data_IF_774011635229
#
_entry.id   IF_774011635229
#
_cell.length_a   1.000
_cell.length_b   1.000
_cell.length_c   1.000
_cell.angle_alpha   90.00
_cell.angle_beta   90.00
_cell.angle_gamma   90.00
#
_symmetry.space_group_name_H-M   'P 1'
#
loop_
_entity.id
_entity.type
_entity.pdbx_description
1 polymer ?
#
# COMPACT_ATOMS: atom_id res chain seq x y z
N UNK A 1 -1.62 0.42 5.58
CA UNK A 1 -1.10 -0.20 5.04
C UNK A 1 -0.90 -1.60 6.10
N UNK A 2 -0.45 -2.90 5.90
CA UNK A 2 0.15 -3.43 6.95
C UNK A 2 1.51 -3.41 7.46
N UNK A 3 1.80 -4.19 8.75
CA UNK A 3 2.94 -3.77 9.42
C UNK A 3 4.14 -5.22 9.60
N UNK A 4 3.48 -6.12 9.74
CA UNK A 4 4.20 -7.66 9.61
C UNK A 4 4.37 -7.74 7.83
N UNK A 5 5.42 -8.49 7.94
CA UNK A 5 5.86 -9.31 6.66
C UNK A 5 6.15 -10.59 6.31
N UNK A 6 6.47 -11.19 5.61
CA UNK A 6 6.33 -12.66 5.32
C UNK A 6 7.00 -13.18 6.40
N UNK A 7 6.99 -14.64 6.96
CA UNK A 7 7.74 -14.61 7.93
C UNK A 7 8.95 -15.69 7.56
N UNK A 8 9.12 -15.70 6.06
CA UNK A 8 10.19 -16.91 5.32
C UNK A 8 10.15 -16.38 3.90
N UNK A 9 11.30 -16.27 3.25
CA UNK A 9 11.67 -16.27 1.86
C UNK A 9 11.23 -17.23 0.85
N UNK A 10 10.33 -17.35 0.52
CA UNK A 10 9.34 -18.90 0.21
C UNK A 10 9.39 -18.46 -1.69
N UNK A 11 9.67 -17.10 -1.75
CA UNK A 11 9.82 -17.35 -3.09
C UNK A 11 11.39 -17.17 -3.57
N UNK A 12 12.13 -17.18 -2.95
CA UNK A 12 13.87 -17.61 -3.54
C UNK A 12 13.58 -18.90 -3.86
N UNK A 13 14.67 -18.60 -5.38
CA UNK A 13 15.28 -19.53 -6.21
C UNK A 13 15.55 -20.75 -5.69
N UNK A 14 16.59 -20.87 -4.48
CA UNK A 14 16.81 -21.70 -4.35
C UNK A 14 16.22 -22.52 -3.02
N UNK A 15 15.97 -24.04 -2.86
CA UNK A 15 15.40 -24.49 -1.92
C UNK A 15 15.86 -24.31 -0.78
N UNK A 16 16.71 -24.48 -0.48
CA UNK A 16 17.80 -24.10 0.94
C UNK A 16 17.73 -22.66 1.53
N UNK A 17 17.11 -21.77 0.90
CA UNK A 17 17.50 -20.42 0.84
C UNK A 17 15.25 -20.19 1.62
N UNK A 18 14.09 -20.51 0.86
CA UNK A 18 13.16 -20.99 1.06
C UNK A 18 12.76 -20.59 2.94
N UNK A 19 13.33 -21.14 3.73
CA UNK A 19 12.98 -21.06 5.38
C UNK A 19 13.49 -20.06 5.81
N UNK A 20 14.51 -19.16 5.26
CA UNK A 20 15.47 -18.19 5.78
C UNK A 20 14.30 -16.90 5.94
N UNK A 21 14.26 -16.40 7.42
CA UNK A 21 13.64 -15.11 7.92
C UNK A 21 13.63 -14.69 6.55
N UNK A 22 12.76 -13.04 6.67
CA UNK A 22 13.07 -11.67 5.50
C UNK A 22 12.78 -10.46 6.59
N UNK A 23 13.37 -9.22 6.03
CA UNK A 23 13.35 -8.30 6.45
C UNK A 23 12.13 -7.83 6.65
N UNK A 24 11.19 -7.30 5.19
CA UNK A 24 10.49 -7.28 4.53
C UNK A 24 10.49 -5.09 4.74
N UNK A 25 11.77 -5.06 4.55
CA UNK A 25 11.67 -3.55 3.85
C UNK A 25 11.17 -3.13 3.21
N UNK A 26 10.27 -3.49 1.93
CA UNK A 26 9.56 -2.63 1.27
C UNK A 26 8.29 -3.61 1.77
N UNK A 27 7.59 -4.32 1.63
CA UNK A 27 6.97 -5.32 2.16
C UNK A 27 6.63 -5.63 3.64
N UNK A 28 6.19 -4.97 3.97
CA UNK A 28 5.20 -3.92 4.32
C UNK A 28 5.69 -2.31 5.18
N UNK A 29 7.76 -2.42 5.92
CA UNK A 29 7.58 -1.61 6.46
C UNK A 29 7.64 -0.15 5.73
N UNK A 30 7.76 -0.10 4.33
CA UNK A 30 7.58 0.97 3.62
C UNK A 30 6.13 1.90 3.75
N UNK A 31 4.96 1.21 3.56
CA UNK A 31 3.90 1.53 3.86
C UNK A 31 4.00 2.20 5.54
N UNK A 32 4.38 1.40 6.49
CA UNK A 32 4.31 2.16 7.67
C UNK A 32 5.47 3.33 8.30
N UNK A 33 6.73 3.24 6.97
CA UNK A 33 7.32 4.50 7.14
C UNK A 33 6.36 5.84 6.48
N UNK A 34 5.85 5.60 5.27
CA UNK A 34 5.11 7.05 5.17
C UNK A 34 4.00 7.13 5.66
N UNK A 35 3.20 6.32 6.80
CA UNK A 35 1.93 6.54 7.70
C UNK A 35 2.79 7.36 9.19
N UNK A 36 3.92 7.03 9.22
CA UNK A 36 4.75 7.73 10.52
C UNK A 36 4.83 8.52 9.66
N UNK A 37 5.58 9.30 9.15
CA UNK A 37 5.79 10.68 8.93
C UNK A 37 4.67 11.49 8.11
N UNK A 38 3.02 10.88 7.99
CA UNK A 38 2.24 11.75 8.32
C UNK A 38 1.29 11.64 9.18
N UNK A 39 1.62 11.41 10.12
CA UNK A 39 1.43 10.85 11.28
C UNK A 39 2.20 12.30 12.06
N UNK A 40 3.38 12.40 11.93
CA UNK A 40 4.08 13.68 12.43
C UNK A 40 3.77 14.70 11.57
N UNK A 41 4.06 15.07 10.21
CA UNK A 41 2.83 16.05 9.62
C UNK A 41 1.87 16.48 9.90
N UNK A 42 0.78 15.94 10.47
CA UNK A 42 -0.79 15.80 10.58
C UNK A 42 -0.72 15.83 11.75
N UNK A 43 0.14 15.49 12.88
CA UNK A 43 0.23 16.36 14.25
C UNK A 43 0.50 17.52 14.63
N UNK A 44 1.24 17.64 13.33
CA UNK A 44 2.10 19.60 14.03
C UNK A 44 1.01 20.74 12.82
N UNK A 45 0.44 20.14 12.29
CA UNK A 45 -1.01 20.98 11.08
C UNK A 45 -1.80 20.05 11.04
N UNK A 46 -2.60 19.98 11.88
CA UNK A 46 -4.07 19.11 12.21
C UNK A 46 -5.06 19.53 10.87
N UNK A 47 -5.77 18.62 9.76
CA UNK A 47 -6.32 18.71 8.33
C UNK A 47 -7.40 18.90 9.11
N UNK A 48 -8.30 19.30 8.56
CA UNK A 48 -9.86 19.59 8.77
C UNK A 48 -10.94 18.51 8.69
N UNK A 49 -10.19 17.38 8.05
CA UNK A 49 -11.21 16.05 8.02
C UNK A 49 -10.69 15.21 8.68
N UNK A 50 -11.31 14.41 8.92
CA UNK A 50 -10.88 12.81 10.18
C UNK A 50 -9.80 12.58 9.19
N UNK A 51 -8.85 11.36 9.84
CA UNK A 51 -8.07 11.06 9.06
C UNK A 51 -7.73 9.84 9.89
N UNK A 52 -7.77 8.73 9.74
CA UNK A 52 -7.41 7.40 10.29
C UNK A 52 -5.98 6.53 9.70
N UNK A 53 -4.88 6.61 10.32
CA UNK A 53 -3.59 5.91 9.94
C UNK A 53 -4.03 4.61 10.54
N UNK A 54 -4.16 3.58 9.36
CA UNK A 54 -3.94 1.82 10.30
C UNK A 54 -3.39 1.14 9.95
N UNK A 55 -2.45 0.47 10.37
CA UNK A 55 -1.80 -0.47 10.35
C UNK A 55 -2.21 -1.81 10.58
N UNK A 56 -2.48 -3.10 9.91
CA UNK A 56 -2.92 -4.22 9.73
C UNK A 56 -2.30 -5.15 9.87
N UNK A 57 -2.57 -6.09 10.72
CA UNK A 57 -1.30 -7.20 11.23
C UNK A 57 -2.05 -8.37 10.19
N UNK A 58 -1.12 -9.76 9.84
CA UNK A 58 -1.38 -10.75 9.03
C UNK A 58 -1.81 -10.17 7.61
N UNK A 59 -1.34 -9.55 7.27
CA UNK A 59 -1.36 -9.82 5.79
C UNK A 59 -0.91 -10.91 5.23
N UNK A 60 0.19 -11.05 5.52
CA UNK A 60 1.34 -11.59 4.68
C UNK A 60 1.82 -13.02 5.34
N UNK A 61 0.78 -13.39 6.16
CA UNK A 61 0.58 -14.78 7.32
C UNK A 61 -0.14 -15.83 6.31
N UNK A 62 -0.83 -15.25 4.94
CA UNK A 62 -1.60 -16.37 3.83
C UNK A 62 -0.26 -17.70 3.42
N UNK A 63 -1.58 -18.12 3.01
CA UNK A 63 -0.94 -19.89 2.10
C UNK A 63 -1.56 -19.52 0.79
N UNK A 64 -0.23 -19.43 0.00
CA UNK A 64 0.17 -19.02 -1.50
C UNK A 64 -1.18 -20.03 -2.35
N UNK A 65 -1.78 -19.49 -2.94
CA UNK A 65 -3.26 -20.14 -3.84
C UNK A 65 -4.62 -19.51 -2.72
N UNK A 66 -4.46 -19.28 -1.64
CA UNK A 66 -5.71 -19.17 -0.48
C UNK A 66 -6.04 -18.01 -0.16
N UNK A 67 -6.37 -17.00 -1.36
CA UNK A 67 -6.60 -15.59 -0.91
C UNK A 67 -7.22 -15.66 0.71
N UNK A 68 -8.43 -16.04 1.17
CA UNK A 68 -8.83 -15.92 2.03
C UNK A 68 -8.08 -16.28 3.73
N UNK A 69 -6.98 -16.87 3.13
CA UNK A 69 -6.09 -16.78 4.42
C UNK A 69 -4.91 -15.65 4.56
N UNK A 70 -4.77 -14.81 3.63
CA UNK A 70 -4.53 -13.31 3.24
C UNK A 70 -5.34 -12.09 3.97
N UNK A 71 -4.36 -11.22 4.19
CA UNK A 71 -4.91 -9.89 4.92
C UNK A 71 -5.84 -10.34 5.91
N UNK A 72 -5.16 -10.33 7.04
CA UNK A 72 -6.71 -11.24 8.13
C UNK A 72 -6.99 -9.55 9.29
N UNK A 73 -5.60 -8.74 9.58
CA UNK A 73 -6.37 -7.59 9.95
C UNK A 73 -7.08 -6.86 9.00
N UNK A 74 -7.22 -6.61 8.20
CA UNK A 74 -7.71 -6.01 7.11
C UNK A 74 -9.58 -6.75 7.49
N UNK A 75 -9.60 -7.75 7.21
CA UNK A 75 -10.91 -8.94 7.36
C UNK A 75 -11.43 -8.80 8.65
N UNK A 76 -10.67 -9.04 9.88
CA UNK A 76 -10.82 -8.10 10.75
C UNK A 76 -11.53 -7.04 10.89
N UNK A 77 -10.65 -6.17 10.69
CA UNK A 77 -11.66 -4.54 10.96
C UNK A 77 -12.45 -4.22 10.08
N UNK A 78 -12.59 -4.81 9.06
CA UNK A 78 -14.04 -4.40 8.16
C UNK A 78 -15.18 -5.57 8.65
N UNK A 79 -15.12 -6.97 9.00
CA UNK A 79 -16.19 -6.93 10.34
C UNK A 79 -16.87 -6.66 11.51
N UNK A 80 -15.05 -6.17 11.82
CA UNK A 80 -15.84 -5.36 13.62
C UNK A 80 -14.86 -3.75 13.86
N UNK A 81 -15.27 -3.29 13.21
CA UNK A 81 -14.35 -1.53 12.64
C UNK A 81 -14.44 -1.24 14.07
N UNK A 82 -13.66 -0.58 14.40
CA UNK A 82 -13.37 -0.10 15.82
C UNK A 82 -13.62 1.87 15.74
N UNK A 83 -14.03 2.15 14.64
CA UNK A 83 -14.26 3.37 14.42
C UNK A 83 -15.19 3.10 13.37
N UNK A 84 -16.10 4.36 13.20
CA UNK A 84 -16.90 4.78 11.96
C UNK A 84 -16.44 4.43 10.87
N UNK A 85 -16.76 3.53 10.14
CA UNK A 85 -16.33 3.54 8.68
C UNK A 85 -15.79 4.86 8.44
N UNK A 86 -14.86 4.91 7.27
CA UNK A 86 -14.42 5.99 6.58
C UNK A 86 -15.36 5.86 5.63
N UNK A 87 -15.04 7.21 4.57
CA UNK A 87 -15.77 7.44 3.15
C UNK A 87 -14.59 6.65 2.02
N UNK A 88 -13.75 6.52 2.05
CA UNK A 88 -12.96 6.00 0.90
C UNK A 88 -11.57 5.67 1.93
N UNK A 89 -10.40 4.37 1.36
CA UNK A 89 -9.46 3.98 2.04
C UNK A 89 -8.52 4.29 1.17
N UNK A 90 -7.23 4.19 1.25
CA UNK A 90 -5.94 4.40 0.57
C UNK A 90 -5.04 2.72 0.89
N UNK A 91 -4.45 2.03 0.52
CA UNK A 91 -3.58 0.96 1.08
C UNK A 91 -2.35 1.75 0.23
N UNK A 92 -1.20 1.53 1.13
CA UNK A 92 -0.06 1.58 0.74
C UNK A 92 1.11 -0.03 1.05
N UNK A 93 1.13 -0.15 -0.09
CA UNK A 93 2.27 -1.25 0.31
C UNK A 93 3.16 -1.63 -0.90
N UNK A 94 4.12 -1.79 -0.43
CA UNK A 94 5.81 -1.87 -1.67
C UNK A 94 5.86 -0.77 -2.26
N UNK A 95 5.91 0.52 -1.47
CA UNK A 95 5.81 1.69 -1.95
C UNK A 95 7.35 2.19 -2.09
N UNK A 96 8.45 1.42 -1.76
CA UNK A 96 9.74 2.27 -1.10
C UNK A 96 10.73 1.52 -2.36
N UNK A 97 10.34 0.76 -2.92
CA UNK A 97 11.50 0.07 -4.16
C UNK A 97 12.30 1.66 -4.79
N UNK A 98 13.61 1.22 -5.19
CA UNK A 98 14.34 2.40 -5.41
C UNK A 98 14.12 2.50 -7.03
N UNK A 99 13.27 1.02 -7.69
CA UNK A 99 12.91 1.92 -9.22
C UNK A 99 11.50 1.62 -9.03
N UNK A 100 10.62 2.41 -8.02
CA UNK A 100 9.94 3.02 -7.84
C UNK A 100 8.41 2.90 -9.12
N UNK A 101 7.91 2.10 -9.33
CA UNK A 101 6.80 2.12 -10.39
C UNK A 101 4.88 1.37 -10.10
N UNK A 102 4.33 2.26 -9.76
CA UNK A 102 2.98 2.45 -9.41
C UNK A 102 1.68 2.63 -10.66
N UNK A 103 1.74 1.53 -11.04
CA UNK A 103 0.42 1.03 -12.35
C UNK A 103 -0.72 1.67 -11.24
N UNK A 104 -2.09 1.52 -11.81
CA UNK A 104 -2.90 1.34 -11.67
C UNK A 104 -3.40 0.30 -11.72
N UNK A 105 -3.42 -0.52 -10.23
CA UNK A 105 -4.30 -1.61 -9.89
C UNK A 105 -5.50 -2.17 -10.07
N UNK A 106 -6.18 -3.20 -10.52
CA UNK A 106 -7.39 -2.98 -11.04
C UNK A 106 -8.70 -3.31 -10.42
N UNK A 107 -8.53 -4.07 -9.12
CA UNK A 107 -9.18 -3.77 -8.25
C UNK A 107 -9.41 -2.56 -7.82
N UNK A 108 -8.76 -1.42 -7.26
CA UNK A 108 -9.01 -0.23 -7.23
C UNK A 108 -9.52 0.58 -8.43
N UNK A 109 -8.46 0.20 -9.77
CA UNK A 109 -10.01 0.81 -10.70
C UNK A 109 -11.40 0.65 -10.89
N UNK A 110 -11.61 -1.30 -10.12
CA UNK A 110 -13.35 -1.04 -10.12
C UNK A 110 -13.43 -0.55 -8.78
N UNK A 111 -13.62 -0.50 -7.57
CA UNK A 111 -13.90 -0.15 -6.82
C UNK A 111 -13.88 1.33 -6.13
N UNK A 112 -12.89 2.60 -6.85
CA UNK A 112 -13.19 3.74 -6.76
C UNK A 112 -12.35 4.02 -7.89
N UNK A 113 -12.56 4.30 -8.92
CA UNK A 113 -12.20 4.53 -10.32
C UNK A 113 -12.30 6.54 -10.13
N UNK A 114 -12.78 6.74 -9.27
CA UNK A 114 -12.82 8.09 -9.18
C UNK A 114 -11.65 8.93 -8.40
N UNK A 115 -11.47 8.11 -7.27
CA UNK A 115 -10.25 8.31 -6.76
C UNK A 115 -9.37 8.12 -7.36
N UNK A 116 -8.93 6.88 -8.31
CA UNK A 116 -7.92 6.07 -8.54
C UNK A 116 -7.29 7.58 -9.50
N UNK A 117 -8.45 7.81 -10.26
CA UNK A 117 -8.00 9.21 -12.08
C UNK A 117 -7.51 10.20 -11.05
N UNK A 118 -8.44 10.86 -9.76
CA UNK A 118 -8.19 11.91 -9.07
C UNK A 118 -6.23 11.66 -8.80
N UNK A 119 -5.71 10.83 -7.99
CA UNK A 119 -4.28 10.54 -7.52
C UNK A 119 -3.62 10.32 -8.47
N UNK A 120 -3.86 9.92 -9.37
CA UNK A 120 -2.52 9.15 -10.61
C UNK A 120 -2.50 10.68 -11.42
N UNK A 121 -3.49 11.21 -11.91
CA UNK A 121 -3.78 12.74 -12.42
C UNK A 121 -3.40 13.91 -11.38
N UNK A 122 -3.46 14.09 -10.05
CA UNK A 122 -2.43 14.98 -9.08
C UNK A 122 -0.88 14.53 -9.10
N UNK A 123 -0.49 12.89 -9.18
CA UNK A 123 0.52 12.48 -9.36
C UNK A 123 1.36 13.78 -10.38
N UNK A 124 0.51 13.57 -11.74
CA UNK A 124 1.11 14.27 -13.09
C UNK A 124 1.30 15.33 -12.41
N UNK A 125 0.36 15.97 -11.89
CA UNK A 125 0.42 17.57 -11.78
C UNK A 125 1.47 17.95 -11.01
N UNK A 126 2.05 16.91 -9.62
CA UNK A 126 3.08 17.46 -9.12
C UNK A 126 4.51 17.13 -9.46
N UNK A 127 4.30 16.55 -10.79
CA UNK A 127 5.73 15.51 -11.35
C UNK A 127 6.47 14.34 -10.63
N UNK A 128 5.33 13.28 -9.83
CA UNK A 128 5.36 11.99 -9.20
C UNK A 128 5.86 10.84 -10.23
N UNK A 129 7.08 10.92 -11.01
CA UNK A 129 6.94 9.97 -12.43
C UNK A 129 7.01 8.70 -11.80
N UNK A 130 7.10 8.18 -10.99
CA UNK A 130 6.67 6.64 -10.39
C UNK A 130 5.12 6.44 -10.64
N UNK A 131 4.20 6.96 -10.95
CA UNK A 131 2.61 7.03 -11.24
C UNK A 131 2.42 6.72 -12.83
N UNK A 132 2.10 5.54 -12.66
CA UNK A 132 1.53 5.25 -14.38
C UNK A 132 0.23 5.21 -14.97
N UNK A 133 -0.56 5.89 -15.29
CA UNK A 133 -2.01 5.81 -15.65
C UNK A 133 -2.01 4.49 -16.56
N UNK A 134 -1.68 3.50 -16.65
CA UNK A 134 -1.74 2.30 -17.17
C UNK A 134 -2.23 0.93 -15.87
N UNK A 135 -3.68 0.77 -16.62
CA UNK A 135 -4.07 -0.74 -15.09
C UNK A 135 -3.47 -1.90 -16.07
N UNK A 136 -2.60 -2.04 -14.70
CA UNK A 136 -1.84 -3.64 -14.77
C UNK A 136 -2.51 -5.06 -14.60
N UNK A 137 -2.02 -5.17 -13.33
CA UNK A 137 -2.22 -6.25 -12.05
C UNK A 137 -3.42 -6.37 -11.64
N UNK A 138 -4.42 -7.26 -10.69
CA UNK A 138 -5.10 -7.33 -9.87
C UNK A 138 -4.38 -8.08 -8.41
N UNK A 139 -4.49 -7.74 -7.53
CA UNK A 139 -3.98 -8.32 -6.09
C UNK A 139 -4.41 -8.06 -5.25
N UNK A 140 -5.05 -9.43 -4.80
CA UNK A 140 -5.36 -9.29 -3.54
C UNK A 140 -4.71 -9.02 -2.21
N UNK A 141 -5.20 -7.78 -1.68
CA UNK A 141 -4.18 -7.19 -0.68
C UNK A 141 -5.59 -6.70 0.47
N UNK A 142 -5.44 -5.61 1.24
CA UNK A 142 -6.28 -5.00 2.03
C UNK A 142 -6.87 -4.69 2.16
N UNK A 143 -6.98 -3.74 0.87
CA UNK A 143 -8.25 -3.16 0.30
C UNK A 143 -9.28 -3.33 -0.20
N UNK A 144 -8.81 -4.74 -0.91
CA UNK A 144 -9.99 -5.85 -1.24
C UNK A 144 -11.14 -6.09 -0.06
N UNK A 145 -10.21 -6.95 1.50
CA UNK A 145 -11.36 -7.52 2.42
C UNK A 145 -12.16 -5.90 2.61
N UNK A 146 -11.78 -4.73 2.75
CA UNK A 146 -12.42 -3.50 2.79
C UNK A 146 -13.20 -3.09 2.12
N UNK A 147 -13.25 -3.37 1.31
CA UNK A 147 -14.49 -2.98 -0.33
C UNK A 147 -15.48 -3.91 0.07
N UNK A 148 -15.37 -5.90 -0.22
CA UNK A 148 -15.58 -6.51 0.20
C UNK A 148 -16.88 -6.70 1.57
N UNK A 149 -15.83 -7.00 1.90
CA UNK A 149 -16.67 -7.03 3.82
C UNK A 149 -17.39 -5.78 4.38
N UNK A 150 -16.55 -4.05 3.93
CA UNK A 150 -17.46 -3.27 4.71
C UNK A 150 -18.02 -2.45 3.49
N UNK A 151 -17.97 -2.37 2.27
CA UNK A 151 -18.56 -1.61 1.61
C UNK A 151 -17.43 -0.14 1.77
N UNK A 152 -16.48 -0.48 2.12
CA UNK A 152 -15.46 1.16 2.06
C UNK A 152 -14.71 0.80 0.53
N UNK A 153 -15.15 2.08 -0.46
CA UNK A 153 -13.99 2.48 -1.70
C UNK A 153 -12.76 2.52 -1.35
N UNK A 154 -12.03 1.21 -1.78
CA UNK A 154 -10.70 1.25 -1.32
C UNK A 154 -9.73 1.18 -2.17
N UNK A 155 -8.87 1.73 -2.48
CA UNK A 155 -7.83 1.82 -3.32
C UNK A 155 -6.25 1.32 -3.02
N UNK A 156 -5.27 0.47 -3.68
CA UNK A 156 -4.12 0.19 -3.50
C UNK A 156 -3.03 0.80 -4.40
N UNK A 157 -1.48 1.60 -4.13
CA UNK A 157 -0.72 1.99 -4.26
C UNK A 157 0.27 0.65 -4.16
N UNK A 158 0.48 -0.10 -4.98
CA UNK A 158 1.31 -0.97 -4.84
C UNK A 158 2.71 -1.26 -6.16
N UNK A 159 3.59 -1.43 -5.44
CA UNK A 159 4.67 -1.92 -6.67
C UNK A 159 4.79 -3.27 -6.67
N UNK A 160 4.03 -4.33 -7.56
CA UNK A 160 3.63 -5.86 -7.52
C UNK A 160 5.42 -6.07 -8.37
N UNK A 161 5.80 -5.54 -8.95
CA UNK A 161 7.10 -5.72 -10.11
C UNK A 161 8.46 -5.39 -9.36
N UNK A 162 8.24 -5.58 -8.12
CA UNK A 162 9.97 -5.13 -6.80
C UNK A 162 10.26 -6.04 -7.50
N UNK A 163 12.18 -5.93 -7.71
CA UNK A 163 12.46 -4.27 -8.27
C UNK A 163 12.03 -4.07 -9.64
N UNK A 164 11.67 -5.02 -10.65
CA UNK A 164 10.96 -5.04 -11.43
C UNK A 164 11.34 -6.14 -12.14
N UNK A 165 10.34 -6.39 -14.02
CA UNK A 165 9.92 -7.69 -14.74
C UNK A 165 10.73 -8.52 -14.74
N UNK A 166 12.57 -8.19 -14.75
CA UNK A 166 12.94 -9.35 -14.54
C UNK A 166 13.73 -9.85 -13.31
N UNK A 167 13.86 -9.19 -12.07
CA UNK A 167 13.81 -9.83 -10.88
C UNK A 167 12.90 -9.88 -9.98
N UNK A 168 13.04 -10.72 -8.80
CA UNK A 168 11.90 -10.62 -7.27
C UNK A 168 12.73 -10.58 -6.85
N UNK A 169 12.26 -9.22 -5.84
CA UNK A 169 12.63 -9.56 -4.36
C UNK A 169 11.36 -9.37 -3.02
N UNK A 170 10.48 -9.68 -3.84
CA UNK A 170 8.96 -9.73 -3.46
C UNK A 170 9.11 -11.59 -2.97
N UNK A 171 8.95 -11.63 -0.95
CA UNK A 171 8.75 -12.33 -0.24
C UNK A 171 10.78 -12.90 -0.67
N UNK A 172 11.37 -12.46 -0.84
CA UNK A 172 13.29 -12.90 -0.52
C UNK A 172 13.83 -12.12 0.52
N UNK A 173 15.02 -12.88 0.66
CA UNK A 173 16.21 -11.65 1.39
C UNK A 173 16.81 -10.61 0.70
N UNK A 174 16.26 -10.36 -0.58
CA UNK A 174 16.92 -9.48 -1.39
C UNK A 174 15.73 -8.11 -0.35
N UNK A 175 14.80 -8.06 0.24
CA UNK A 175 13.51 -7.51 0.15
C UNK A 175 14.09 -6.35 1.82
N UNK A 176 15.45 -5.71 1.10
CA UNK A 176 16.11 -4.89 2.54
C UNK A 176 15.92 -3.76 2.01
N UNK A 177 16.93 -3.09 3.22
CA UNK A 177 16.59 -1.73 3.29
C UNK A 177 17.30 -1.03 1.94
N UNK A 178 18.25 -1.73 1.84
CA UNK A 178 19.64 -0.92 0.46
C UNK A 178 19.11 -1.04 -0.86
N UNK A 179 17.92 -1.51 -1.05
CA UNK A 179 17.02 -1.79 -2.16
C UNK A 179 15.57 -0.56 -1.91
N UNK A 180 15.37 -0.48 -1.12
CA UNK A 180 14.18 1.07 -0.60
C UNK A 180 15.24 2.39 -1.01
N UNK A 181 14.64 3.67 -1.28
CA UNK A 181 15.00 5.01 -1.24
C UNK A 181 14.12 5.91 -0.76
N UNK A 182 14.29 6.99 -0.06
CA UNK A 182 14.16 8.20 0.70
C UNK A 182 12.83 8.79 -0.89
N UNK A 183 13.51 8.86 -1.66
CA UNK A 183 12.90 9.39 -2.98
C UNK A 183 11.44 8.66 -3.30
N UNK A 184 11.80 7.50 -3.13
CA UNK A 184 10.02 6.85 -3.83
C UNK A 184 8.95 7.16 -2.47
N UNK A 185 9.82 6.31 -1.20
CA UNK A 185 8.70 7.15 0.05
C UNK A 185 8.28 8.29 -0.29
N UNK A 186 9.34 9.32 -0.55
CA UNK A 186 8.63 10.79 -0.55
C UNK A 186 7.93 11.12 -1.65
N UNK A 187 8.04 10.49 -2.80
CA UNK A 187 6.50 10.49 -3.37
C UNK A 187 5.64 10.11 -3.05
N UNK A 188 5.26 9.25 -2.68
CA UNK A 188 3.76 8.75 -2.17
C UNK A 188 3.55 9.45 -0.91
N UNK A 189 4.93 9.65 -0.24
CA UNK A 189 4.42 10.85 1.29
C UNK A 189 3.64 12.35 0.64
N UNK A 190 4.60 12.82 -0.46
CA UNK A 190 3.63 13.78 -1.52
C UNK A 190 2.46 14.09 -1.63
N UNK A 191 2.14 13.07 -2.27
CA UNK A 191 0.79 12.96 -2.56
C UNK A 191 -0.42 12.91 -1.97
N UNK A 192 0.26 12.05 -0.58
CA UNK A 192 -0.85 11.75 0.48
C UNK A 192 -0.71 13.17 1.27
N UNK A 193 -0.11 13.74 1.69
CA UNK A 193 -0.33 14.88 1.99
C UNK A 193 -1.50 15.87 1.15
N UNK A 194 -0.79 16.15 -0.45
CA UNK A 194 -1.34 17.17 -0.81
C UNK A 194 -2.71 16.67 -1.52
N UNK A 195 -3.16 15.00 -1.02
CA UNK A 195 -4.55 14.92 -1.20
C UNK A 195 -5.16 15.26 -0.04
N UNK A 196 -5.12 14.46 0.89
CA UNK A 196 -5.25 14.87 2.58
C UNK A 196 -6.00 16.37 2.50
N UNK A 197 -4.61 17.80 2.58
CA UNK A 197 -5.37 19.09 2.33
C UNK A 197 -5.29 19.48 1.52
N UNK A 198 -5.43 18.79 -0.10
CA UNK A 198 -6.78 19.51 -1.06
C UNK A 198 -8.36 18.91 -0.77
N UNK A 199 -8.28 17.98 -0.18
CA UNK A 199 -9.58 17.27 0.19
C UNK A 199 -10.34 17.69 1.02
N UNK A 200 -9.71 18.82 2.08
CA UNK A 200 -10.15 19.58 2.65
C UNK A 200 -10.76 20.91 1.97
N UNK A 201 -10.46 21.40 0.91
CA UNK A 201 -11.15 22.35 0.08
C UNK A 201 -12.22 22.07 -1.25
N UNK A 202 -12.68 20.93 -0.80
CA UNK A 202 -13.75 19.96 -1.61
C UNK A 202 -15.03 20.20 -0.78
N UNK A 203 -15.84 21.30 -0.98
CA UNK A 203 -16.96 21.08 -0.07
C UNK A 203 -18.15 20.24 -0.58
N UNK A 204 -18.58 19.23 -0.05
CA UNK A 204 -19.30 18.62 -0.63
C UNK A 204 -20.77 18.82 -0.81
#
# INVERSE_FOLDING_TARGET
CHWDTRPVADMEEKREDKNQPIIGANDGASGVAVILELARILGENPPSIGVNLVMFDGEDLGIPGENETYCQGSRFFAKYPPIPLPYEAINLDMVGDKQLHLPIEKYSLEFNPELVRYLWKRADDLGLDAFDMTPQYAIYDDHVPLYEIAGIPAIDLIDFKYPNPYANFWHTMDDIPENCSEESLGQVGKLMVDYIYNRERQDW
#
